data_IF_673761542382
#
_entry.id   IF_673761542382
#
_cell.length_a   1.000
_cell.length_b   1.000
_cell.length_c   1.000
_cell.angle_alpha   90.00
_cell.angle_beta   90.00
_cell.angle_gamma   90.00
#
_symmetry.space_group_name_H-M   'P 1'
#
loop_
_entity.id
_entity.type
_entity.pdbx_description
1 polymer ?
#
# COMPACT_ATOMS: atom_id res chain seq x y z
N UNK A 1 -11.88 11.05 27.47
CA UNK A 1 -11.41 12.02 26.22
C UNK A 1 -12.44 11.93 25.38
N UNK A 2 -12.54 12.67 24.72
CA UNK A 2 -13.28 12.90 23.09
C UNK A 2 -12.18 12.84 21.96
N UNK A 3 -11.97 11.37 21.10
CA UNK A 3 -11.09 11.50 20.14
C UNK A 3 -11.31 12.51 18.60
N UNK A 4 -9.82 13.12 18.40
CA UNK A 4 -10.06 14.13 17.39
C UNK A 4 -9.23 13.14 16.40
N UNK A 5 -10.06 12.89 15.14
CA UNK A 5 -8.69 12.52 13.93
C UNK A 5 -7.96 13.11 13.63
N UNK A 6 -6.88 12.42 13.50
CA UNK A 6 -6.00 13.33 12.56
C UNK A 6 -5.35 12.66 11.24
N UNK A 7 -5.33 13.55 10.02
CA UNK A 7 -4.71 12.69 9.22
C UNK A 7 -3.52 11.92 9.17
N UNK A 8 -3.47 10.26 8.77
CA UNK A 8 -3.05 9.37 9.26
C UNK A 8 -2.39 8.92 7.65
N UNK A 9 -1.37 9.02 6.96
CA UNK A 9 -0.63 8.46 6.01
C UNK A 9 0.44 7.02 5.66
N UNK A 10 0.63 6.01 5.03
CA UNK A 10 1.32 5.43 4.63
C UNK A 10 1.81 5.07 3.63
N UNK A 11 3.22 4.42 3.22
CA UNK A 11 3.37 4.37 1.89
C UNK A 11 4.03 3.33 1.52
N UNK A 12 3.98 2.79 0.09
CA UNK A 12 4.50 1.59 -0.48
C UNK A 12 5.62 1.01 -0.33
N UNK A 13 6.51 2.50 0.32
CA UNK A 13 8.22 2.54 0.43
C UNK A 13 8.16 1.60 1.51
N UNK A 14 7.48 1.34 2.24
CA UNK A 14 7.67 1.04 3.53
C UNK A 14 7.15 -0.64 3.71
N UNK A 15 6.63 -1.06 2.57
CA UNK A 15 6.25 -2.93 2.37
C UNK A 15 7.21 -3.62 3.30
N UNK A 16 6.37 -4.43 4.06
CA UNK A 16 6.92 -5.32 4.70
C UNK A 16 6.18 -7.07 4.46
N UNK A 17 6.74 -8.17 4.39
CA UNK A 17 6.60 -9.15 3.69
C UNK A 17 6.10 -9.04 2.24
N UNK A 18 6.32 -8.21 1.61
CA UNK A 18 6.29 -8.41 0.08
C UNK A 18 6.32 -9.89 -0.61
N UNK A 19 6.43 -10.05 -1.50
CA UNK A 19 6.97 -11.45 -2.39
C UNK A 19 8.29 -11.25 -2.40
N UNK A 20 8.93 -12.37 -2.56
CA UNK A 20 10.00 -12.88 -2.88
C UNK A 20 11.26 -12.97 -4.26
N UNK A 21 9.87 -13.94 -4.74
CA UNK A 21 10.43 -14.66 -6.40
C UNK A 21 9.50 -13.92 -7.32
N UNK A 22 8.47 -13.24 -7.51
CA UNK A 22 7.52 -12.19 -8.15
C UNK A 22 8.45 -10.88 -7.49
N UNK A 23 8.19 -10.26 -8.89
CA UNK A 23 8.63 -8.61 -8.84
C UNK A 23 7.79 -7.61 -10.01
N UNK A 24 6.88 -6.85 -9.96
CA UNK A 24 6.48 -5.74 -11.02
C UNK A 24 6.88 -4.05 -10.76
N UNK A 25 7.89 -4.62 -11.69
CA UNK A 25 8.50 -3.03 -12.00
C UNK A 25 9.83 -3.08 -11.22
N UNK A 26 10.29 -4.16 -11.39
CA UNK A 26 11.35 -4.35 -10.70
C UNK A 26 11.44 -4.50 -8.87
N UNK A 27 10.06 -4.31 -8.33
CA UNK A 27 9.58 -4.33 -6.87
C UNK A 27 9.22 -5.43 -6.56
N UNK A 28 9.03 -5.85 -5.04
CA UNK A 28 7.98 -6.90 -4.67
C UNK A 28 6.37 -6.38 -4.76
N UNK A 29 5.34 -6.72 -4.61
CA UNK A 29 4.46 -7.18 -4.71
C UNK A 29 3.69 -7.09 -2.99
N UNK A 30 2.81 -6.64 -2.93
CA UNK A 30 1.82 -6.93 -1.63
C UNK A 30 0.92 -8.12 -2.06
N UNK A 31 0.91 -8.89 -1.21
CA UNK A 31 0.15 -10.15 -0.88
C UNK A 31 -0.54 -10.23 0.44
N UNK A 32 -1.63 -10.61 0.82
CA UNK A 32 -2.44 -10.64 1.90
C UNK A 32 -1.78 -10.79 3.01
N UNK A 33 -0.77 -11.05 2.91
CA UNK A 33 0.29 -11.08 4.30
C UNK A 33 0.84 -9.87 4.76
N UNK A 34 0.68 -8.99 3.49
CA UNK A 34 1.95 -8.10 3.35
C UNK A 34 1.53 -6.95 4.15
N UNK A 35 1.77 -5.39 4.58
CA UNK A 35 1.71 -4.52 5.30
C UNK A 35 2.20 -3.69 5.04
N UNK A 36 2.05 -2.23 5.31
CA UNK A 36 2.84 -1.23 5.82
C UNK A 36 3.78 -1.14 6.74
N UNK A 37 4.86 -1.07 7.41
CA UNK A 37 5.64 -1.24 8.42
C UNK A 37 5.32 -0.10 9.49
N UNK A 38 4.83 1.01 8.86
CA UNK A 38 4.64 2.30 9.82
C UNK A 38 3.53 3.37 8.93
N UNK A 39 2.96 3.85 9.61
CA UNK A 39 1.99 5.33 9.54
C UNK A 39 2.13 5.80 10.42
N UNK A 40 1.86 7.57 9.71
CA UNK A 40 2.46 8.57 10.31
C UNK A 40 1.15 9.84 10.57
N UNK A 41 1.40 10.74 11.18
CA UNK A 41 0.03 11.63 11.17
C UNK A 41 -0.72 11.51 12.83
N UNK A 42 -0.42 10.59 13.76
CA UNK A 42 -1.95 10.56 14.86
C UNK A 42 -0.46 11.69 15.71
N UNK A 43 0.79 11.82 15.56
CA UNK A 43 1.90 12.17 16.83
C UNK A 43 1.59 13.52 17.30
N UNK A 44 0.55 14.42 16.93
CA UNK A 44 0.03 15.31 17.56
C UNK A 44 -1.03 14.85 19.13
N UNK A 45 -1.13 13.83 18.32
CA UNK A 45 -2.16 13.19 19.32
C UNK A 45 -1.82 13.38 20.91
N UNK A 46 -2.71 14.07 22.19
CA UNK A 46 -1.78 13.96 23.27
C UNK A 46 -2.84 13.48 24.67
N UNK A 47 -3.63 12.49 23.69
CA UNK A 47 -4.56 11.72 24.59
C UNK A 47 -4.44 9.99 24.90
N UNK A 48 -3.21 9.82 25.09
CA UNK A 48 -1.96 8.15 25.03
C UNK A 48 -2.68 7.36 23.93
N UNK A 49 -2.38 8.03 22.89
CA UNK A 49 -2.30 7.35 21.05
C UNK A 49 -4.18 7.53 20.79
N UNK A 50 -3.74 6.48 19.87
CA UNK A 50 -5.03 5.97 19.13
C UNK A 50 -6.24 5.31 20.21
N UNK A 51 -7.42 5.49 20.07
CA UNK A 51 -8.59 4.88 20.76
C UNK A 51 -8.68 3.17 20.86
N UNK A 52 -7.84 2.65 19.36
CA UNK A 52 -8.15 1.61 19.82
C UNK A 52 -6.82 0.59 20.14
N UNK A 53 -5.62 1.31 19.33
CA UNK A 53 -4.13 0.93 19.13
C UNK A 53 -3.53 1.52 20.55
N UNK A 54 -3.69 2.24 21.23
CA UNK A 54 -2.75 2.92 22.21
C UNK A 54 -2.01 3.66 21.49
N UNK A 55 -1.55 3.91 20.51
CA UNK A 55 -0.20 4.65 19.60
C UNK A 55 -0.28 5.42 18.87
N UNK A 56 0.68 5.98 18.51
CA UNK A 56 0.47 7.69 17.67
C UNK A 56 1.26 6.93 16.32
N UNK A 57 1.74 5.89 16.30
CA UNK A 57 2.24 5.17 14.71
C UNK A 57 2.41 3.72 15.30
N UNK A 58 1.75 3.05 14.24
CA UNK A 58 2.12 1.57 14.03
C UNK A 58 1.68 1.19 12.24
N UNK A 59 1.65 -0.10 12.11
CA UNK A 59 2.06 -0.78 10.47
C UNK A 59 0.15 0.10 9.80
N UNK A 60 0.11 -0.25 8.81
CA UNK A 60 -0.59 -0.04 7.80
C UNK A 60 -0.94 -1.62 6.92
N UNK A 61 -2.02 -1.94 7.74
CA UNK A 61 -2.52 -3.27 7.12
C UNK A 61 -3.93 -3.53 6.11
N UNK A 62 -3.75 -4.16 5.08
CA UNK A 62 -4.61 -4.04 3.98
C UNK A 62 -5.96 -5.39 4.27
N UNK A 63 -7.19 -4.44 4.40
CA UNK A 63 -8.71 -5.19 4.45
C UNK A 63 -9.36 -6.19 3.26
N UNK A 64 -8.78 -5.95 2.35
CA UNK A 64 -8.99 -6.18 1.26
C UNK A 64 -7.93 -7.05 0.26
N UNK A 65 -8.52 -7.53 -0.77
CA UNK A 65 -7.18 -8.20 -1.85
C UNK A 65 -8.01 -8.91 -3.32
N UNK A 66 -7.23 -9.32 -4.12
CA UNK A 66 -7.34 -9.61 -5.15
C UNK A 66 -8.38 -11.03 -4.75
N UNK A 67 -9.65 -11.15 -5.52
CA UNK A 67 -10.36 -12.32 -5.45
C UNK A 67 -9.53 -14.08 -6.37
N UNK A 68 -9.08 -13.67 -7.33
CA UNK A 68 -8.40 -14.91 -8.22
C UNK A 68 -7.05 -14.47 -8.64
N UNK A 69 -6.95 -13.63 -8.66
CA UNK A 69 -4.62 -13.23 -9.02
C UNK A 69 -3.72 -13.42 -7.63
N UNK A 70 -3.08 -14.22 -7.65
CA UNK A 70 -2.71 -14.89 -6.83
C UNK A 70 -0.90 -14.21 -7.05
N UNK A 71 -0.21 -14.13 -6.23
CA UNK A 71 1.42 -14.12 -6.50
C UNK A 71 1.68 -15.51 -5.24
N UNK A 72 2.98 -16.03 -5.13
CA UNK A 72 3.41 -17.21 -4.18
C UNK A 72 1.89 -17.64 -3.41
N UNK A 73 1.06 -17.88 -4.60
CA UNK A 73 -0.01 -18.78 -3.69
C UNK A 73 -1.18 -17.51 -3.07
N UNK A 74 -0.62 -16.10 -2.88
CA UNK A 74 -1.10 -15.53 -1.96
C UNK A 74 -1.86 -14.44 -2.78
N UNK A 75 -3.42 -13.91 -2.44
CA UNK A 75 -4.05 -13.00 -2.96
C UNK A 75 -3.23 -11.62 -3.29
N UNK A 76 -3.22 -10.65 -4.11
CA UNK A 76 -2.51 -9.93 -4.74
C UNK A 76 -3.53 -8.51 -4.21
N UNK A 77 -2.69 -7.89 -2.96
CA UNK A 77 -3.28 -6.54 -2.71
C UNK A 77 -3.01 -5.60 -4.06
N UNK A 78 -4.41 -4.49 -4.18
CA UNK A 78 -4.02 -3.70 -5.44
C UNK A 78 -4.54 -2.18 -5.32
N UNK A 79 -4.50 -1.32 -6.04
CA UNK A 79 -4.48 0.32 -5.66
C UNK A 79 -6.60 0.08 -5.55
N UNK A 80 -6.94 1.04 -4.50
CA UNK A 80 -8.01 0.85 -3.62
C UNK A 80 -8.79 0.02 -2.98
N UNK A 81 -7.60 -1.10 -2.96
CA UNK A 81 -8.23 -2.01 -1.61
C UNK A 81 -8.04 -1.22 0.07
N UNK A 82 -9.13 -1.56 0.62
CA UNK A 82 -8.88 -0.99 1.41
C UNK A 82 -7.71 -1.13 2.68
N UNK A 83 -7.51 -0.38 3.63
CA UNK A 83 -6.33 -0.14 4.56
C UNK A 83 -6.87 0.55 6.18
N UNK A 84 -5.90 -0.21 6.99
CA UNK A 84 -6.26 0.18 8.69
C UNK A 84 -4.78 0.90 8.36
N UNK A 85 -4.78 1.78 9.07
CA UNK A 85 -3.57 2.31 9.85
C UNK A 85 -3.43 2.32 11.51
N UNK A 86 -2.08 3.09 11.48
CA UNK A 86 -1.79 2.61 13.06
C UNK A 86 -2.39 1.40 13.70
N UNK A 87 -2.11 0.32 13.53
CA UNK A 87 -2.63 -1.32 14.13
C UNK A 87 -4.01 -0.92 14.05
N UNK A 88 -4.26 -0.75 12.88
CA UNK A 88 -6.25 -0.66 12.98
C UNK A 88 -7.11 -0.11 14.08
N UNK A 89 -6.30 1.08 13.77
CA UNK A 89 -6.43 2.32 14.95
C UNK A 89 -7.78 3.53 13.90
N UNK A 90 -7.72 3.53 12.88
CA UNK A 90 -8.19 4.51 11.41
C UNK A 90 -9.42 3.50 10.84
N UNK A 91 -10.70 4.47 10.43
CA UNK A 91 -11.56 3.75 9.48
C UNK A 91 -10.77 3.27 8.12
N UNK A 92 -11.26 2.41 7.61
CA UNK A 92 -10.63 1.85 6.45
C UNK A 92 -11.14 3.10 5.04
N UNK A 93 -9.70 3.36 4.36
CA UNK A 93 -8.73 3.89 3.41
C UNK A 93 -8.55 3.14 2.86
N UNK A 94 -9.05 3.35 1.08
CA UNK A 94 -8.54 3.11 0.12
C UNK A 94 -7.26 3.16 0.01
N UNK A 95 -5.98 2.87 -0.40
CA UNK A 95 -4.74 2.34 -0.75
C UNK A 95 -4.83 3.02 -1.90
N UNK A 96 -4.21 4.88 -1.92
CA UNK A 96 -4.38 5.79 -2.87
C UNK A 96 -3.30 6.47 -3.13
N UNK A 97 -1.44 5.58 -3.99
CA UNK A 97 -0.79 6.61 -4.05
C UNK A 97 -0.42 6.39 -5.83
N UNK A 98 0.46 7.51 -6.34
CA UNK A 98 0.84 7.97 -7.48
C UNK A 98 1.84 6.94 -8.09
N UNK A 99 1.76 6.81 -9.42
CA UNK A 99 0.66 7.13 -9.99
C UNK A 99 -0.35 6.48 -10.13
N UNK A 100 -1.79 7.50 -9.76
CA UNK A 100 -3.31 6.43 -9.64
C UNK A 100 -3.50 5.93 -11.28
N UNK A 101 -3.19 6.55 -12.20
CA UNK A 101 -3.43 5.96 -13.43
C UNK A 101 -2.04 6.03 -14.36
N UNK A 102 -1.01 4.72 -14.28
CA UNK A 102 -0.45 4.29 -15.19
C UNK A 102 -0.78 4.60 -16.67
N UNK A 103 -0.53 5.88 -16.85
CA UNK A 103 -0.24 6.10 -18.92
C UNK A 103 1.16 5.64 -18.78
N UNK A 104 0.67 4.80 -19.73
CA UNK A 104 1.81 3.65 -19.86
C UNK A 104 2.91 4.46 -20.55
N UNK A 105 3.90 4.60 -19.52
CA UNK A 105 5.25 4.97 -20.22
C UNK A 105 6.11 3.80 -19.78
N UNK A 106 6.14 3.02 -20.53
CA UNK A 106 7.34 1.86 -20.48
C UNK A 106 8.80 2.54 -20.23
N UNK A 107 9.33 1.90 -19.44
CA UNK A 107 10.83 2.65 -19.26
C UNK A 107 11.53 1.56 -20.37
N UNK A 108 11.30 1.12 -21.45
CA UNK A 108 11.59 0.99 -22.79
C UNK A 108 11.02 1.86 -23.80
N UNK A 109 11.56 2.30 -24.73
CA UNK A 109 11.23 3.38 -25.88
C UNK A 109 10.39 2.14 -26.28
N UNK A 110 8.86 2.42 -26.71
CA UNK A 110 8.42 1.50 -27.70
C UNK A 110 8.90 0.85 -28.76
N UNK A 111 9.50 -0.26 -29.33
CA UNK A 111 10.12 -0.51 -30.90
C UNK A 111 8.68 -0.97 -31.77
N UNK A 112 8.51 -0.52 -32.83
CA UNK A 112 8.00 -0.73 -34.34
C UNK A 112 8.44 -2.22 -34.25
N UNK A 113 7.08 -3.13 -34.40
CA UNK A 113 7.01 -4.76 -34.09
C UNK A 113 7.81 -5.10 -36.12
N UNK A 114 7.86 -4.31 -36.91
CA UNK A 114 7.95 -4.55 -38.17
C UNK A 114 9.38 -3.89 -38.46
N UNK A 115 9.53 -2.56 -38.26
CA UNK A 115 10.80 -2.80 -38.38
C UNK A 115 12.26 -2.20 -37.33
N UNK A 116 11.84 -2.74 -36.33
CA UNK A 116 12.84 -2.67 -34.79
C UNK A 116 13.13 -1.33 -34.57
N UNK A 117 12.78 -0.41 -35.17
CA UNK A 117 13.32 1.07 -34.77
C UNK A 117 11.99 1.78 -33.84
N UNK A 118 12.68 2.58 -32.80
CA UNK A 118 12.25 2.92 -31.66
C UNK A 118 10.54 3.84 -32.24
N UNK A 119 9.88 4.10 -31.90
CA UNK A 119 8.42 4.43 -31.85
C UNK A 119 8.29 5.88 -31.05
#
# INVERSE_FOLDING_TARGET
PVPIPYPNVAMSSDTAKGTTKVSVDGKPVCVEDSNFSTSTGDEAGTAGGGVVSGKTKGKAEFVNYSFDVKFEGKSVARTFDLMLHNDKNTPPAPLLQGPVIALGKSDTKAKCLVCEKEL
#
